data_IF_368911785180
#
_entry.id   IF_368911785180
#
_cell.length_a   1.000
_cell.length_b   1.000
_cell.length_c   1.000
_cell.angle_alpha   90.00
_cell.angle_beta   90.00
_cell.angle_gamma   90.00
#
_symmetry.space_group_name_H-M   'P 1'
#
loop_
_entity.id
_entity.type
_entity.pdbx_description
1 polymer ?
#
# COMPACT_ATOMS: atom_id res chain seq x y z
N UNK A 1 28.40 46.29 -18.10
CA UNK A 1 27.28 45.79 -19.23
C UNK A 1 27.66 43.83 -19.17
N UNK A 2 28.17 43.35 -19.70
CA UNK A 2 29.15 42.50 -20.42
C UNK A 2 29.06 41.05 -18.85
N UNK A 3 29.46 42.00 -17.65
CA UNK A 3 29.21 41.18 -16.53
C UNK A 3 28.10 40.65 -15.97
N UNK A 4 27.32 41.88 -16.32
CA UNK A 4 25.71 41.31 -15.78
C UNK A 4 24.93 40.89 -16.45
N UNK A 5 25.29 41.01 -18.17
CA UNK A 5 24.66 39.80 -18.75
C UNK A 5 24.85 38.52 -19.00
N UNK A 6 26.34 37.93 -18.39
CA UNK A 6 26.84 36.74 -17.81
C UNK A 6 26.01 35.85 -16.65
N UNK A 7 25.72 37.09 -15.65
CA UNK A 7 25.06 36.89 -14.38
C UNK A 7 23.96 36.39 -14.66
N UNK A 8 22.63 37.06 -15.29
CA UNK A 8 22.07 36.78 -16.08
C UNK A 8 21.52 35.44 -16.60
N UNK A 9 22.49 35.04 -17.37
CA UNK A 9 22.13 34.16 -18.18
C UNK A 9 22.78 32.53 -17.22
N UNK A 10 23.60 32.93 -16.55
CA UNK A 10 23.64 31.61 -15.05
C UNK A 10 22.86 31.57 -13.68
N UNK A 11 22.15 32.60 -14.27
CA UNK A 11 20.93 32.46 -13.01
C UNK A 11 19.82 32.00 -13.93
N UNK A 12 19.58 32.23 -15.00
CA UNK A 12 18.64 31.80 -16.09
C UNK A 12 18.53 30.07 -16.44
N UNK A 13 19.75 29.61 -16.91
CA UNK A 13 20.54 28.25 -17.17
C UNK A 13 20.69 27.40 -15.29
N UNK A 14 20.70 28.14 -13.89
CA UNK A 14 20.21 27.15 -12.60
C UNK A 14 19.16 27.36 -12.47
N UNK A 15 18.04 28.30 -12.66
CA UNK A 15 16.76 27.88 -13.04
C UNK A 15 15.91 27.25 -13.72
N UNK A 16 16.79 27.30 -14.99
CA UNK A 16 16.11 26.21 -15.44
C UNK A 16 16.47 24.49 -15.86
N UNK A 17 17.43 24.68 -14.33
CA UNK A 17 18.23 23.38 -14.25
C UNK A 17 17.61 22.67 -13.32
N UNK A 18 17.23 23.84 -12.27
CA UNK A 18 16.34 22.97 -10.96
C UNK A 18 15.07 22.67 -11.35
N UNK A 19 14.61 23.29 -12.41
CA UNK A 19 13.05 22.88 -13.08
C UNK A 19 12.99 21.35 -13.48
N UNK A 20 14.34 21.00 -14.34
CA UNK A 20 14.56 19.86 -14.74
C UNK A 20 14.60 18.65 -13.90
N UNK A 21 15.38 18.83 -12.17
CA UNK A 21 15.46 18.05 -11.72
C UNK A 21 13.99 17.68 -10.90
N UNK A 22 13.50 18.35 -10.95
CA UNK A 22 11.80 18.26 -10.36
C UNK A 22 10.81 17.55 -11.34
N UNK A 23 11.19 16.78 -12.20
CA UNK A 23 10.25 15.66 -12.93
C UNK A 23 9.29 15.56 -12.20
N UNK A 24 7.76 16.12 -12.06
CA UNK A 24 6.90 15.97 -11.38
C UNK A 24 6.51 14.31 -11.73
N UNK A 25 6.73 13.33 -10.89
CA UNK A 25 6.72 12.23 -11.27
C UNK A 25 5.61 11.50 -11.53
N UNK A 26 5.10 11.65 -13.09
CA UNK A 26 4.23 11.17 -13.33
C UNK A 26 3.99 9.57 -12.93
N UNK A 27 2.70 9.88 -12.39
CA UNK A 27 2.25 8.80 -11.50
C UNK A 27 0.97 7.57 -12.72
N UNK A 28 0.78 8.44 -13.69
CA UNK A 28 0.35 7.84 -15.05
C UNK A 28 1.40 6.91 -15.45
N UNK A 29 1.73 5.54 -16.14
CA UNK A 29 2.14 4.61 -16.44
C UNK A 29 2.57 3.57 -15.66
N UNK A 30 2.84 3.64 -14.36
CA UNK A 30 3.34 2.91 -13.23
C UNK A 30 2.66 1.30 -13.17
N UNK A 31 3.69 0.65 -12.81
CA UNK A 31 3.21 -0.66 -13.23
C UNK A 31 3.03 -1.54 -11.79
N UNK A 32 1.63 -1.61 -11.16
CA UNK A 32 1.58 -2.15 -9.88
C UNK A 32 0.79 -3.95 -10.14
N UNK A 33 1.76 -4.96 -9.44
CA UNK A 33 2.06 -6.19 -8.86
C UNK A 33 0.84 -6.06 -7.87
N UNK A 34 -0.31 -6.89 -8.48
CA UNK A 34 -1.70 -7.42 -7.18
C UNK A 34 -1.59 -8.51 -6.76
N UNK A 35 -1.38 -9.50 -5.74
CA UNK A 35 -1.44 -10.24 -5.60
C UNK A 35 -2.48 -10.64 -4.96
N UNK A 36 -3.56 -11.36 -5.11
CA UNK A 36 -4.75 -12.11 -4.25
C UNK A 36 -4.56 -13.63 -4.00
N UNK A 37 -5.18 -13.84 -2.98
CA UNK A 37 -5.40 -15.24 -2.58
C UNK A 37 -6.39 -15.95 -3.34
N UNK A 38 -8.02 -15.22 -3.67
CA UNK A 38 -8.70 -15.64 -4.64
C UNK A 38 -9.34 -14.83 -5.82
N UNK A 39 -9.44 -15.21 -6.97
CA UNK A 39 -9.45 -14.61 -8.16
C UNK A 39 -11.04 -13.59 -7.82
N UNK A 40 -11.81 -14.16 -6.83
CA UNK A 40 -13.31 -13.75 -6.30
C UNK A 40 -12.69 -11.98 -5.79
N UNK A 41 -11.38 -11.70 -5.29
CA UNK A 41 -11.05 -10.77 -4.84
C UNK A 41 -11.25 -9.47 -5.85
N UNK A 42 -10.92 -9.70 -6.82
CA UNK A 42 -10.78 -8.78 -8.05
C UNK A 42 -12.24 -8.34 -8.40
N UNK A 43 -13.14 -9.29 -8.21
CA UNK A 43 -14.74 -8.83 -8.41
C UNK A 43 -15.20 -7.99 -7.23
N UNK A 44 -15.32 -8.19 -6.03
CA UNK A 44 -15.26 -7.61 -4.75
C UNK A 44 -15.00 -6.14 -4.45
N UNK A 45 -13.25 -6.24 -5.10
CA UNK A 45 -13.38 -4.53 -4.91
C UNK A 45 -12.77 -4.13 -5.89
N UNK A 46 -13.56 -4.84 -6.96
CA UNK A 46 -13.69 -3.58 -8.21
C UNK A 46 -13.74 -2.02 -8.11
N UNK A 47 -13.69 -1.56 -7.12
CA UNK A 47 -13.94 0.24 -7.28
C UNK A 47 -12.76 0.48 -6.50
N UNK A 48 -11.80 -0.02 -5.88
CA UNK A 48 -10.52 0.29 -5.63
C UNK A 48 -9.67 0.15 -6.93
N UNK A 49 -10.04 -0.67 -7.41
CA UNK A 49 -9.02 -1.38 -8.48
C UNK A 49 -9.33 -0.46 -9.79
N UNK A 50 -10.67 -0.18 -10.21
CA UNK A 50 -11.05 1.12 -10.73
C UNK A 50 -10.67 2.12 -10.79
N UNK A 51 -10.83 2.54 -9.42
CA UNK A 51 -10.19 3.76 -9.20
C UNK A 51 -8.89 4.38 -9.63
N UNK A 52 -7.66 2.78 -9.09
CA UNK A 52 -6.11 2.53 -9.46
C UNK A 52 -6.05 3.08 -11.07
N UNK A 53 -7.10 1.74 -11.46
CA UNK A 53 -7.17 2.39 -13.01
C UNK A 53 -7.29 3.72 -13.83
N UNK A 54 -8.28 3.95 -13.41
CA UNK A 54 -8.65 5.40 -13.68
C UNK A 54 -7.95 6.78 -13.32
N UNK A 55 -6.83 6.30 -12.56
CA UNK A 55 -5.67 7.40 -12.52
C UNK A 55 -4.53 6.94 -13.35
N UNK A 56 -4.72 6.08 -14.05
CA UNK A 56 -3.92 5.35 -15.27
C UNK A 56 -2.48 4.32 -14.49
N UNK A 57 -3.03 4.03 -13.39
CA UNK A 57 -1.95 2.52 -13.12
C UNK A 57 -2.39 1.41 -13.72
N UNK A 58 -1.15 0.55 -14.13
CA UNK A 58 -1.53 -0.67 -14.87
C UNK A 58 -1.52 -1.76 -13.63
N UNK A 59 -2.65 -2.15 -13.42
CA UNK A 59 -2.41 -3.44 -12.85
C UNK A 59 -2.63 -4.42 -13.21
N UNK A 60 -1.61 -5.73 -13.02
CA UNK A 60 -1.36 -7.04 -13.25
C UNK A 60 -1.98 -7.88 -12.19
N UNK A 61 -2.48 -8.77 -12.28
CA UNK A 61 -3.56 -9.22 -11.53
C UNK A 61 -2.71 -10.96 -11.31
N UNK A 62 -2.00 -11.36 -9.89
CA UNK A 62 -1.87 -12.72 -9.89
C UNK A 62 -2.14 -13.63 -8.71
N UNK A 63 -2.28 -14.37 -8.75
CA UNK A 63 -2.61 -15.44 -7.68
C UNK A 63 -1.24 -15.47 -6.20
N UNK A 64 -1.28 -15.34 -5.17
CA UNK A 64 0.01 -15.40 -4.44
C UNK A 64 0.74 -16.70 -4.65
N UNK A 65 0.31 -17.65 -5.18
CA UNK A 65 1.34 -18.94 -4.98
C UNK A 65 1.49 -19.33 -6.10
N UNK A 66 1.37 -18.42 -7.34
CA UNK A 66 1.89 -18.85 -8.84
C UNK A 66 3.33 -18.59 -9.00
N UNK A 67 3.75 -19.44 -9.19
CA UNK A 67 5.32 -19.69 -9.87
C UNK A 67 5.75 -19.12 -10.61
N UNK A 68 5.36 -17.81 -11.85
CA UNK A 68 5.63 -17.32 -12.71
C UNK A 68 6.17 -16.24 -11.55
N UNK A 69 5.32 -15.95 -10.01
CA UNK A 69 6.04 -14.69 -9.72
C UNK A 69 7.27 -14.14 -9.53
N UNK A 70 7.59 -13.08 -10.16
CA UNK A 70 8.54 -12.18 -9.99
C UNK A 70 8.78 -11.10 -9.62
N UNK A 71 9.27 -10.00 -9.09
CA UNK A 71 9.45 -8.76 -9.07
C UNK A 71 10.50 -8.18 -9.45
N UNK A 72 11.53 -9.07 -9.75
CA UNK A 72 13.06 -8.26 -10.15
C UNK A 72 13.38 -9.64 -11.28
N UNK A 73 13.62 -9.11 -12.33
CA UNK A 73 14.50 -9.70 -13.52
C UNK A 73 16.08 -9.12 -13.99
N UNK A 74 16.78 -9.67 -14.21
CA UNK A 74 18.26 -9.03 -14.37
C UNK A 74 18.63 -8.22 -13.70
N UNK A 75 18.47 -8.26 -12.38
CA UNK A 75 18.40 -7.03 -11.39
C UNK A 75 17.67 -5.23 -11.42
N UNK A 76 16.89 -5.93 -12.52
CA UNK A 76 15.45 -4.41 -12.70
C UNK A 76 14.51 -5.23 -12.30
N UNK A 77 13.65 -4.26 -11.03
CA UNK A 77 12.91 -4.09 -10.78
C UNK A 77 11.36 -4.06 -12.21
N UNK A 78 10.27 -4.93 -11.98
CA UNK A 78 9.44 -5.06 -13.28
C UNK A 78 8.03 -4.19 -13.03
N UNK A 79 7.50 -3.70 -11.88
CA UNK A 79 6.84 -2.59 -11.12
C UNK A 79 7.27 -2.15 -9.96
N UNK A 80 6.47 -1.23 -9.65
CA UNK A 80 6.46 -0.05 -9.19
C UNK A 80 5.47 0.34 -7.83
N UNK A 81 4.90 -0.66 -7.86
CA UNK A 81 4.09 -0.99 -6.96
C UNK A 81 3.99 -2.38 -6.38
N UNK A 82 3.56 -2.76 -5.06
CA UNK A 82 3.01 -4.31 -4.84
C UNK A 82 1.84 -3.92 -4.24
N UNK A 83 0.89 -4.30 -4.12
CA UNK A 83 -0.51 -4.68 -3.34
C UNK A 83 -0.51 -6.34 -3.19
N UNK A 84 -0.53 -6.43 -1.70
CA UNK A 84 -0.80 -7.86 -1.27
C UNK A 84 -2.14 -8.16 -0.25
N UNK A 85 -2.80 -8.23 -1.57
CA UNK A 85 -4.25 -9.02 -0.95
C UNK A 85 -4.63 -10.18 -0.65
N UNK A 86 -3.62 -11.02 -0.02
CA UNK A 86 -3.28 -12.41 0.28
C UNK A 86 -3.04 -12.24 1.50
N UNK A 87 -3.93 -12.52 2.46
CA UNK A 87 -4.13 -12.04 3.76
C UNK A 87 -3.55 -13.79 4.25
N UNK A 88 -3.74 -15.06 3.69
CA UNK A 88 -3.57 -16.06 4.22
C UNK A 88 -2.92 -17.08 3.59
N UNK A 89 -1.99 -16.14 2.78
CA UNK A 89 -1.14 -16.81 1.85
C UNK A 89 0.35 -17.41 2.36
N UNK A 90 0.97 -18.32 3.34
CA UNK A 90 1.74 -19.17 4.02
C UNK A 90 3.40 -18.92 3.45
N UNK A 91 3.24 -18.90 2.14
CA UNK A 91 4.44 -18.66 1.11
C UNK A 91 3.81 -18.14 -0.53
N UNK A 92 4.92 -17.15 -0.44
CA UNK A 92 4.74 -16.30 -1.91
C UNK A 92 5.65 -17.71 -3.13
N UNK A 93 4.82 -17.42 -4.21
CA UNK A 93 4.91 -18.55 -5.51
C UNK A 93 6.24 -18.03 -6.73
N UNK A 94 7.08 -18.88 -7.10
CA UNK A 94 8.27 -18.33 -7.92
C UNK A 94 9.39 -18.19 -6.95
N UNK A 95 9.92 -16.70 -7.60
CA UNK A 95 11.08 -16.01 -7.06
C UNK A 95 11.11 -15.21 -5.70
N UNK A 96 9.37 -15.08 -5.30
CA UNK A 96 9.21 -13.97 -4.26
C UNK A 96 8.93 -14.67 -3.36
N UNK A 97 10.22 -14.25 -2.27
CA UNK A 97 10.19 -14.46 -0.53
C UNK A 97 9.91 -13.05 0.29
N UNK A 98 10.06 -13.52 1.21
CA UNK A 98 10.25 -12.30 2.51
C UNK A 98 11.18 -11.04 1.93
N UNK A 99 12.66 -11.24 1.82
CA UNK A 99 13.40 -10.74 1.54
C UNK A 99 13.67 -10.05 -0.03
N UNK A 100 13.05 -10.61 -0.47
CA UNK A 100 12.51 -9.90 -1.76
C UNK A 100 11.43 -8.63 -2.12
N UNK A 101 10.35 -8.70 -1.12
CA UNK A 101 9.52 -7.72 -0.84
C UNK A 101 10.23 -6.55 0.30
N UNK A 102 10.85 -6.68 0.75
CA UNK A 102 11.81 -5.88 1.74
C UNK A 102 12.74 -5.25 1.58
N UNK A 103 13.28 -5.96 0.27
CA UNK A 103 14.41 -5.08 -0.61
C UNK A 103 13.65 -4.56 -1.67
N UNK A 104 12.52 -4.51 -2.33
CA UNK A 104 11.70 -4.06 -3.08
C UNK A 104 11.15 -2.70 -2.19
N UNK A 105 10.58 -2.93 -1.04
CA UNK A 105 10.50 -1.46 -0.16
C UNK A 105 11.66 -0.66 -0.48
N UNK A 106 12.79 -1.30 0.41
CA UNK A 106 14.21 -0.39 0.51
C UNK A 106 14.57 0.14 -0.67
N UNK A 107 14.56 -0.51 -1.49
CA UNK A 107 14.61 0.30 -2.80
C UNK A 107 13.61 1.78 -3.37
N UNK A 108 13.06 1.77 -2.85
CA UNK A 108 11.57 2.73 -2.94
C UNK A 108 10.80 2.23 -3.63
N UNK A 109 9.98 1.23 -3.60
CA UNK A 109 8.55 1.19 -4.62
C UNK A 109 7.91 1.29 -3.28
N UNK A 110 6.43 0.95 -3.75
CA UNK A 110 5.29 1.06 -3.12
C UNK A 110 5.24 -0.03 -2.65
N UNK A 111 4.58 -0.18 -1.03
CA UNK A 111 3.71 -1.49 -0.77
C UNK A 111 2.51 -0.77 -0.16
N UNK A 112 1.18 -2.08 -0.14
CA UNK A 112 0.36 -1.77 0.22
C UNK A 112 -0.44 -3.19 0.60
N UNK A 113 -0.63 -3.47 2.18
CA UNK A 113 -0.65 -4.80 2.28
C UNK A 113 -2.22 -4.94 2.88
N UNK A 114 -3.32 -5.63 3.07
CA UNK A 114 -4.10 -5.70 3.82
C UNK A 114 -4.38 -7.22 4.16
N UNK A 115 -4.87 -7.08 5.04
CA UNK A 115 -5.09 -8.40 6.53
C UNK A 115 -5.93 -8.31 6.98
N UNK A 116 -6.40 -9.47 7.31
CA UNK A 116 -7.87 -9.67 8.26
C UNK A 116 -7.01 -10.99 9.47
N UNK A 117 -8.35 -11.04 9.84
CA UNK A 117 -7.75 -12.04 10.99
C UNK A 117 -7.45 -13.76 10.35
N UNK A 118 -6.92 -13.94 9.59
CA UNK A 118 -6.30 -14.97 9.08
C UNK A 118 -5.05 -14.70 8.14
N UNK A 119 -4.16 -13.59 8.69
CA UNK A 119 -3.69 -13.16 8.36
C UNK A 119 -2.48 -13.70 9.14
N UNK A 120 -1.67 -14.18 7.64
CA UNK A 120 -0.03 -15.72 7.87
C UNK A 120 0.68 -15.00 8.76
N UNK A 121 1.66 -15.96 9.06
CA UNK A 121 3.21 -15.79 9.54
C UNK A 121 3.78 -14.80 9.09
N UNK A 122 3.82 -14.98 7.40
CA UNK A 122 4.48 -14.47 6.65
C UNK A 122 4.30 -12.95 6.81
N UNK A 123 2.78 -12.59 5.98
CA UNK A 123 2.22 -11.25 6.14
C UNK A 123 2.47 -10.29 7.34
N UNK A 124 2.22 -11.33 8.56
CA UNK A 124 2.61 -10.48 9.87
C UNK A 124 4.17 -10.15 10.13
N UNK A 125 5.19 -11.30 9.57
CA UNK A 125 6.64 -11.04 9.31
C UNK A 125 6.85 -9.86 8.41
N UNK A 126 6.17 -9.73 7.16
CA UNK A 126 6.56 -8.53 6.20
C UNK A 126 5.96 -7.36 7.06
N UNK A 127 4.55 -6.99 7.73
CA UNK A 127 4.72 -5.85 8.50
C UNK A 127 5.07 -5.61 9.38
N UNK A 128 5.99 -6.39 10.73
CA UNK A 128 7.08 -6.35 11.62
C UNK A 128 7.94 -5.63 11.18
N UNK A 129 8.23 -6.67 10.02
CA UNK A 129 10.40 -5.56 9.51
C UNK A 129 9.90 -4.38 9.02
N UNK A 130 8.19 -3.56 8.72
CA UNK A 130 7.91 -2.46 8.23
C UNK A 130 8.15 -1.47 9.91
N UNK A 131 7.75 -2.18 10.90
CA UNK A 131 7.46 -1.37 12.34
C UNK A 131 6.27 -1.30 12.85
N UNK A 132 5.47 -2.49 11.92
CA UNK A 132 4.13 -2.69 12.41
C UNK A 132 4.19 -4.05 13.10
N UNK A 133 3.58 -4.15 14.23
CA UNK A 133 3.60 -5.57 14.69
C UNK A 133 1.52 -6.04 15.19
N UNK A 134 1.32 -7.31 14.38
CA UNK A 134 -0.18 -7.58 14.51
C UNK A 134 -0.06 -8.67 15.87
N UNK A 135 -1.61 -8.57 16.32
CA UNK A 135 -1.61 -9.65 17.62
C UNK A 135 -1.03 -10.63 16.91
N UNK A 136 -0.43 -11.50 18.07
CA UNK A 136 0.17 -13.03 18.30
C UNK A 136 -1.24 -13.84 17.93
N UNK A 137 -2.08 -13.55 18.94
CA UNK A 137 -3.26 -14.40 19.03
C UNK A 137 -4.31 -14.52 17.19
N UNK A 138 -4.68 -15.75 16.96
CA UNK A 138 -5.00 -15.90 15.61
C UNK A 138 -6.45 -15.18 15.59
N UNK A 139 -6.70 -15.66 17.07
CA UNK A 139 -8.77 -14.94 17.21
C UNK A 139 -8.65 -13.74 17.94
N UNK A 140 -7.37 -12.80 17.84
CA UNK A 140 -7.82 -11.34 18.07
C UNK A 140 -8.72 -10.69 17.31
N UNK A 141 -9.65 -9.79 17.63
CA UNK A 141 -10.04 -9.12 16.95
C UNK A 141 -10.66 -7.41 17.66
N UNK A 142 -10.44 -6.44 17.22
CA UNK A 142 -10.36 -5.53 17.52
C UNK A 142 -12.50 -5.05 18.19
N UNK A 143 -12.56 -5.13 19.51
CA UNK A 143 -14.22 -4.62 20.10
C UNK A 143 -14.02 -3.80 20.46
N UNK A 144 -15.10 -2.92 19.97
CA UNK A 144 -15.75 -1.34 20.38
C UNK A 144 -16.97 -1.55 20.80
N UNK A 145 -17.40 -1.18 22.41
CA UNK A 145 -18.76 -1.46 22.53
C UNK A 145 -19.33 -0.19 22.35
N UNK A 146 -18.49 0.81 22.33
CA UNK A 146 -19.23 1.75 22.38
C UNK A 146 -19.43 3.13 21.10
N UNK A 147 -18.05 2.54 20.29
CA UNK A 147 -18.62 3.37 19.04
C UNK A 147 -18.61 2.23 18.07
N UNK A 148 -19.74 1.03 17.43
CA UNK A 148 -19.64 0.06 16.58
C UNK A 148 -20.79 0.62 15.87
N UNK A 149 -20.57 0.00 14.73
CA UNK A 149 -21.86 0.35 13.49
C UNK A 149 -23.02 -0.77 14.28
N UNK A 150 -24.24 -0.19 14.19
CA UNK A 150 -25.15 -1.19 14.27
C UNK A 150 -25.50 -1.81 13.01
N UNK A 151 -24.71 -2.70 12.29
CA UNK A 151 -25.89 -3.94 11.51
C UNK A 151 -27.21 -4.42 11.91
N UNK A 152 -28.21 -4.38 11.33
CA UNK A 152 -29.58 -5.42 12.06
C UNK A 152 -29.40 -6.78 12.11
N UNK A 153 -28.04 -7.13 12.99
CA UNK A 153 -27.46 -8.79 13.66
C UNK A 153 -27.15 -8.05 14.63
N UNK A 154 -27.36 -8.63 15.77
CA UNK A 154 -26.64 -8.52 17.00
C UNK A 154 -25.56 -9.29 16.77
N UNK A 155 -25.04 -9.10 17.11
CA UNK A 155 -23.53 -9.38 16.66
C UNK A 155 -22.34 -8.47 16.95
N UNK A 156 -20.93 -9.19 17.11
CA UNK A 156 -19.67 -9.35 18.30
C UNK A 156 -19.02 -8.18 18.32
N UNK A 157 -19.44 -6.87 17.87
CA UNK A 157 -18.96 -5.36 17.92
C UNK A 157 -17.52 -5.23 17.19
N UNK A 158 -17.38 -5.96 16.55
CA UNK A 158 -15.96 -6.24 15.55
C UNK A 158 -15.93 -5.04 14.59
N UNK A 159 -16.98 -4.90 14.56
CA UNK A 159 -17.73 -3.65 12.98
C UNK A 159 -17.35 -2.32 13.76
N UNK A 160 -15.97 -1.62 13.98
CA UNK A 160 -15.67 -0.46 14.50
C UNK A 160 -16.05 0.94 13.47
N UNK A 161 -17.09 1.83 13.85
CA UNK A 161 -16.63 3.44 13.01
C UNK A 161 -15.97 4.13 14.17
N UNK A 162 -14.82 4.35 13.58
CA UNK A 162 -13.86 5.53 14.01
C UNK A 162 -13.66 6.56 13.04
N UNK A 163 -13.94 7.67 13.80
CA UNK A 163 -13.56 9.11 13.33
C UNK A 163 -12.78 9.84 13.62
N UNK A 164 -11.64 9.29 14.54
CA UNK A 164 -10.43 10.01 15.49
C UNK A 164 -9.36 10.01 13.83
N UNK A 165 -9.22 10.53 12.83
CA UNK A 165 -8.17 10.35 11.59
C UNK A 165 -7.04 11.36 12.23
N UNK A 166 -6.04 11.05 11.69
CA UNK A 166 -4.71 11.91 11.54
C UNK A 166 -5.06 13.45 10.95
N UNK A 167 -4.87 14.33 11.22
CA UNK A 167 -5.44 15.40 10.38
C UNK A 167 -4.16 15.82 9.95
N UNK A 168 -4.54 15.38 8.35
CA UNK A 168 -3.55 15.78 7.27
C UNK A 168 -3.82 15.82 5.56
N UNK A 169 -4.13 16.69 5.68
CA UNK A 169 -4.27 17.25 4.05
C UNK A 169 -3.75 16.31 2.62
N UNK A 170 -2.17 16.20 3.11
CA UNK A 170 -1.85 15.36 2.25
C UNK A 170 -2.02 13.73 1.76
N UNK A 171 -2.85 13.48 3.19
CA UNK A 171 -3.03 11.63 3.74
C UNK A 171 -4.27 11.60 2.85
N UNK A 172 -5.35 12.04 3.61
CA UNK A 172 -6.85 11.85 3.52
C UNK A 172 -7.73 12.48 2.63
N UNK A 173 -6.66 14.04 1.93
CA UNK A 173 -7.37 15.05 1.68
C UNK A 173 -8.06 15.82 1.84
N UNK A 174 -8.90 16.82 1.64
CA UNK A 174 -9.89 17.77 1.78
C UNK A 174 -11.57 17.45 2.25
N UNK A 175 -11.61 15.88 1.97
CA UNK A 175 -13.07 15.84 2.43
C UNK A 175 -13.13 14.98 3.74
N UNK A 176 -14.20 15.21 4.47
CA UNK A 176 -13.86 14.35 5.90
C UNK A 176 -14.51 12.95 5.40
N UNK A 177 -13.69 12.05 5.90
CA UNK A 177 -14.10 10.32 5.44
C UNK A 177 -15.17 10.39 6.82
N UNK A 178 -16.05 9.12 6.42
CA UNK A 178 -16.58 8.21 7.34
C UNK A 178 -16.33 7.07 6.96
N UNK A 179 -15.44 6.01 7.63
CA UNK A 179 -15.42 4.65 7.77
C UNK A 179 -15.36 3.54 8.26
N UNK A 180 -15.87 2.85 7.99
CA UNK A 180 -16.16 1.36 9.18
C UNK A 180 -15.39 0.49 8.30
N UNK A 181 -14.49 0.33 9.31
CA UNK A 181 -13.24 -0.92 8.83
C UNK A 181 -13.74 -2.34 10.24
N UNK A 182 -13.23 -3.50 9.40
CA UNK A 182 -12.46 -4.13 10.53
C UNK A 182 -11.25 -5.06 10.31
N UNK A 183 -10.44 -4.36 11.90
CA UNK A 183 -9.27 -4.65 11.94
C UNK A 183 -8.52 -5.40 13.41
N UNK A 184 -7.47 -5.96 12.71
CA UNK A 184 -6.74 -7.14 13.87
C UNK A 184 -5.42 -6.42 13.69
N UNK A 185 -4.93 -5.29 14.95
CA UNK A 185 -3.90 -4.27 15.22
C UNK A 185 -4.04 -4.33 16.73
N UNK A 186 -2.54 -4.65 17.42
CA UNK A 186 -2.32 -4.62 18.90
C UNK A 186 -1.29 -3.70 18.71
N UNK A 187 -2.08 -2.49 18.83
CA UNK A 187 -1.20 -1.46 18.88
C UNK A 187 -0.27 -1.20 20.71
N UNK A 188 0.54 -1.98 20.94
CA UNK A 188 1.41 -1.90 22.01
C UNK A 188 2.31 -0.17 22.38
N UNK A 189 1.22 0.93 22.73
CA UNK A 189 2.21 2.25 22.92
C UNK A 189 3.43 1.82 23.72
N UNK A 190 4.28 2.12 23.48
CA UNK A 190 5.75 2.46 23.96
C UNK A 190 5.61 4.21 24.64
#
# INVERSE_FOLDING_TARGET
>A
MAKLAIAIFLAISLVLFSRLSFSRESLTGRRILVLLDDLSIKSSHSIFFNSLRSRGFDLDFKLAEDKSLSLQRYSQYLYDGLVLFSPSVERFGGALDLGAVLDFVDSGHNLIIAADSSASDLIKSVATECGVDFDEDPSAMVIDHNSYAVSETEGDHTLIAADDFIESDAILGKNKIEVSFEFCLHFRLL
#
